data_IF_687964905503
#
_entry.id   IF_687964905503
#
_cell.length_a   1.000
_cell.length_b   1.000
_cell.length_c   1.000
_cell.angle_alpha   90.00
_cell.angle_beta   90.00
_cell.angle_gamma   90.00
#
_symmetry.space_group_name_H-M   'P 1'
#
loop_
_entity.id
_entity.type
_entity.pdbx_description
1 polymer ?
#
# COMPACT_ATOMS: atom_id res chain seq x y z
N UNK A 1 -18.43 -77.83 -26.58
CA UNK A 1 -17.04 -77.96 -26.30
C UNK A 1 -16.59 -77.09 -25.48
N UNK A 2 -15.87 -78.21 -24.19
CA UNK A 2 -15.94 -78.00 -22.50
C UNK A 2 -15.40 -76.53 -22.04
N UNK A 3 -15.45 -75.55 -21.32
CA UNK A 3 -15.15 -74.90 -20.07
C UNK A 3 -14.20 -75.56 -19.13
N UNK A 4 -13.12 -75.88 -19.43
CA UNK A 4 -12.21 -76.45 -18.44
C UNK A 4 -12.32 -75.11 -16.95
N UNK A 5 -13.22 -75.29 -16.30
CA UNK A 5 -12.45 -74.84 -15.42
C UNK A 5 -11.20 -75.20 -14.47
N UNK A 6 -10.28 -73.87 -15.11
CA UNK A 6 -8.78 -74.06 -14.19
C UNK A 6 -9.20 -74.32 -12.80
N UNK A 7 -8.99 -76.02 -12.42
CA UNK A 7 -8.73 -75.91 -10.67
C UNK A 7 -7.56 -75.42 -10.15
N UNK A 8 -8.35 -74.40 -9.11
CA UNK A 8 -6.82 -74.03 -8.74
C UNK A 8 -6.37 -74.84 -7.80
N UNK A 9 -5.56 -75.23 -8.32
CA UNK A 9 -4.28 -75.94 -7.31
C UNK A 9 -4.02 -75.05 -6.16
N UNK A 10 -4.44 -75.99 -5.13
CA UNK A 10 -4.52 -75.47 -3.76
C UNK A 10 -3.01 -75.54 -3.04
N UNK A 11 -2.03 -74.69 -3.57
CA UNK A 11 -0.48 -75.05 -2.97
C UNK A 11 -0.57 -75.15 -1.59
N UNK A 12 -0.58 -76.04 -0.91
CA UNK A 12 -0.20 -76.50 0.33
C UNK A 12 0.93 -76.09 0.57
N UNK A 13 1.09 -74.10 0.88
CA UNK A 13 2.23 -73.37 1.16
C UNK A 13 2.69 -73.72 3.00
N UNK A 14 3.52 -74.02 3.00
CA UNK A 14 4.51 -74.42 4.68
C UNK A 14 4.07 -72.76 5.13
N UNK A 15 4.05 -73.27 6.52
CA UNK A 15 4.14 -71.56 7.61
C UNK A 15 5.09 -70.60 7.36
N UNK A 16 6.68 -71.16 6.82
CA UNK A 16 7.62 -70.93 6.61
C UNK A 16 7.69 -70.09 5.23
N UNK A 17 6.77 -70.37 4.67
CA UNK A 17 6.77 -70.05 3.25
C UNK A 17 5.96 -69.04 2.77
N UNK A 18 4.65 -69.05 3.90
CA UNK A 18 3.77 -67.89 3.63
C UNK A 18 4.38 -66.61 4.66
N UNK A 19 4.94 -66.98 5.77
CA UNK A 19 5.81 -66.06 6.49
C UNK A 19 7.10 -65.06 5.63
N UNK A 20 7.53 -66.08 4.46
CA UNK A 20 8.61 -65.24 3.47
C UNK A 20 7.92 -64.44 2.60
N UNK A 21 6.84 -65.34 1.98
CA UNK A 21 5.97 -64.40 1.47
C UNK A 21 5.39 -63.46 1.55
N UNK A 22 5.17 -62.97 2.97
CA UNK A 22 4.49 -62.41 4.34
C UNK A 22 5.59 -60.96 3.95
N UNK A 23 6.86 -61.24 4.27
CA UNK A 23 7.87 -60.98 4.49
C UNK A 23 8.65 -59.86 2.89
N UNK A 24 8.75 -60.76 2.35
CA UNK A 24 8.57 -59.97 1.24
C UNK A 24 7.86 -58.96 0.52
N UNK A 25 6.35 -59.09 0.71
CA UNK A 25 5.63 -58.50 0.73
C UNK A 25 5.67 -57.12 1.08
N UNK A 26 6.03 -57.01 2.36
CA UNK A 26 5.94 -55.86 3.63
C UNK A 26 7.12 -55.42 2.92
N UNK A 27 8.15 -56.22 2.82
CA UNK A 27 9.60 -55.23 2.43
C UNK A 27 8.81 -54.53 0.61
N UNK A 28 8.62 -54.61 0.04
CA UNK A 28 7.66 -54.08 -1.42
C UNK A 28 6.91 -52.63 -0.65
N UNK A 29 6.45 -53.20 -0.08
CA UNK A 29 5.02 -51.89 0.64
C UNK A 29 6.11 -50.94 1.04
N UNK A 30 7.29 -51.22 1.65
CA UNK A 30 7.73 -49.94 2.44
C UNK A 30 8.81 -49.33 1.23
N UNK A 31 9.39 -49.96 0.31
CA UNK A 31 10.19 -49.57 -0.94
C UNK A 31 9.60 -49.01 -1.70
N UNK A 32 7.90 -49.73 -1.76
CA UNK A 32 7.00 -48.21 -2.58
C UNK A 32 5.95 -47.36 -2.07
N UNK A 33 6.60 -47.63 -0.75
CA UNK A 33 5.91 -46.40 0.50
C UNK A 33 6.52 -44.94 0.12
N UNK A 34 7.61 -44.66 -0.90
CA UNK A 34 7.77 -43.28 -1.70
C UNK A 34 6.35 -43.08 -2.06
N UNK A 35 6.49 -41.16 -1.74
CA UNK A 35 5.22 -40.58 -2.37
C UNK A 35 5.00 -40.97 -3.78
N UNK A 36 3.88 -41.90 -4.34
CA UNK A 36 3.66 -42.18 -5.47
C UNK A 36 2.83 -41.00 -6.36
N UNK A 37 3.44 -39.51 -6.22
CA UNK A 37 2.60 -38.84 -6.80
C UNK A 37 3.67 -37.96 -8.04
N UNK A 38 3.62 -37.96 -9.04
CA UNK A 38 3.99 -37.31 -10.36
C UNK A 38 4.60 -35.99 -9.82
N UNK A 39 4.46 -35.42 -8.59
CA UNK A 39 4.87 -34.11 -8.47
C UNK A 39 5.71 -34.05 -7.18
N UNK A 40 6.95 -34.69 -7.24
CA UNK A 40 8.05 -34.12 -6.28
C UNK A 40 8.65 -32.76 -6.40
N UNK A 41 7.93 -31.96 -5.68
CA UNK A 41 8.84 -30.51 -5.88
C UNK A 41 9.87 -30.69 -5.01
N UNK A 42 11.10 -30.68 -5.63
CA UNK A 42 12.66 -30.40 -5.46
C UNK A 42 12.68 -29.10 -4.44
N UNK A 43 12.60 -29.34 -2.95
CA UNK A 43 13.09 -28.15 -2.49
C UNK A 43 14.46 -27.28 -2.39
N UNK A 44 15.02 -27.80 -3.29
CA UNK A 44 16.27 -27.01 -3.45
C UNK A 44 16.07 -26.39 -4.98
N UNK A 45 15.11 -26.23 -5.96
CA UNK A 45 14.80 -25.66 -6.97
C UNK A 45 13.91 -24.60 -6.48
N UNK A 46 13.22 -24.62 -5.70
CA UNK A 46 11.80 -24.14 -4.93
C UNK A 46 12.48 -22.30 -5.37
N UNK A 47 12.29 -21.58 -6.25
CA UNK A 47 12.28 -20.08 -6.01
C UNK A 47 11.28 -19.56 -5.05
N UNK A 48 11.36 -18.68 -4.16
CA UNK A 48 10.34 -18.10 -3.12
C UNK A 48 10.24 -16.61 -3.90
N UNK A 49 9.30 -16.76 -4.70
CA UNK A 49 8.69 -15.59 -5.33
C UNK A 49 7.47 -14.87 -4.16
N UNK A 50 8.34 -13.77 -4.00
CA UNK A 50 7.61 -12.91 -3.48
C UNK A 50 6.44 -12.62 -4.21
N UNK A 51 4.84 -12.38 -3.32
CA UNK A 51 3.96 -11.86 -3.64
C UNK A 51 4.21 -10.19 -4.31
N UNK A 52 3.34 -10.41 -5.25
CA UNK A 52 3.35 -8.72 -6.22
C UNK A 52 3.10 -7.72 -4.43
N UNK A 53 3.78 -6.44 -4.66
CA UNK A 53 3.36 -5.35 -3.64
C UNK A 53 2.09 -4.78 -3.39
N UNK A 54 1.46 -4.98 -4.39
CA UNK A 54 -0.38 -4.80 -3.99
C UNK A 54 -0.67 -6.09 -3.82
N UNK A 55 -0.42 -7.35 -3.39
CA UNK A 55 -1.53 -8.62 -3.73
C UNK A 55 -1.42 -8.82 -1.81
N UNK A 56 -2.45 -8.18 -1.28
CA UNK A 56 -2.62 -8.41 0.05
C UNK A 56 -3.12 -10.21 0.37
N UNK A 57 -2.57 -10.57 1.31
CA UNK A 57 -3.13 -12.19 1.26
C UNK A 57 -4.57 -11.80 2.82
N UNK A 58 -5.45 -12.61 2.19
CA UNK A 58 -6.77 -12.73 2.82
C UNK A 58 -6.37 -12.67 4.77
N UNK A 59 -5.27 -13.25 5.08
CA UNK A 59 -4.76 -13.62 6.22
C UNK A 59 -4.50 -12.49 7.08
N UNK A 60 -4.35 -11.21 6.34
CA UNK A 60 -3.17 -10.30 6.99
C UNK A 60 -4.52 -10.03 7.38
N UNK A 61 -5.75 -10.14 7.22
CA UNK A 61 -7.13 -9.14 7.88
C UNK A 61 -7.54 -9.82 9.13
N UNK A 62 -7.26 -11.15 9.21
CA UNK A 62 -7.73 -11.81 10.17
C UNK A 62 -6.53 -11.87 11.79
N UNK A 63 -5.52 -10.79 11.46
CA UNK A 63 -4.82 -10.16 12.58
C UNK A 63 -5.74 -8.85 12.84
N UNK A 64 -7.17 -9.35 13.69
CA UNK A 64 -7.31 -7.99 14.67
C UNK A 64 -6.35 -7.41 15.77
N UNK A 65 -5.44 -6.50 15.08
CA UNK A 65 -4.77 -5.88 16.27
C UNK A 65 -5.42 -5.25 16.88
N UNK A 66 -4.86 -5.22 18.49
CA UNK A 66 -6.32 -4.16 19.36
C UNK A 66 -6.77 -2.97 19.04
N UNK A 67 -7.73 -2.73 18.67
CA UNK A 67 -8.45 -1.25 18.17
C UNK A 67 -7.67 -0.07 18.68
N UNK A 68 -6.95 -0.15 19.34
CA UNK A 68 -6.39 1.33 19.89
C UNK A 68 -5.22 1.89 19.81
N UNK A 69 -3.92 0.76 18.76
CA UNK A 69 -2.63 1.32 18.21
C UNK A 69 -2.31 1.49 17.04
N UNK A 70 -3.31 0.72 15.44
CA UNK A 70 -3.42 1.23 14.14
C UNK A 70 -3.46 2.61 13.97
N UNK A 71 -4.94 3.36 14.53
CA UNK A 71 -4.92 4.34 14.19
C UNK A 71 -4.67 5.07 14.28
N UNK A 72 -3.83 5.33 15.84
CA UNK A 72 -2.92 6.28 16.08
C UNK A 72 -1.47 6.73 15.18
N UNK A 73 -1.07 5.53 14.71
CA UNK A 73 -0.09 4.92 14.22
C UNK A 73 -0.45 6.23 12.61
N UNK A 74 -1.55 5.29 12.50
CA UNK A 74 -1.80 6.13 10.49
C UNK A 74 -2.31 7.48 10.82
N UNK A 75 -3.06 8.41 12.08
CA UNK A 75 -3.05 9.52 12.24
C UNK A 75 -1.63 10.35 12.32
N UNK A 76 -0.77 9.98 13.43
CA UNK A 76 0.60 10.13 13.36
C UNK A 76 1.40 10.39 11.64
N UNK A 77 0.93 9.02 10.92
CA UNK A 77 1.59 9.00 9.55
C UNK A 77 1.19 10.20 8.57
N UNK A 78 0.05 10.30 8.69
CA UNK A 78 -1.27 11.36 7.77
C UNK A 78 -0.70 12.84 8.69
N UNK A 79 -0.31 12.76 9.51
CA UNK A 79 0.08 14.09 10.60
C UNK A 79 1.93 14.68 9.62
N UNK A 80 2.74 13.80 9.61
CA UNK A 80 3.95 13.80 9.12
C UNK A 80 3.84 13.79 7.17
N UNK A 81 2.91 13.89 6.62
CA UNK A 81 2.44 14.45 5.44
C UNK A 81 2.47 15.96 4.99
N UNK A 82 1.93 16.63 6.21
CA UNK A 82 1.80 17.93 6.72
C UNK A 82 2.70 19.20 6.82
N UNK A 83 3.49 18.28 6.88
CA UNK A 83 4.89 19.05 7.80
C UNK A 83 5.72 19.65 6.46
N UNK A 84 5.66 20.85 6.62
CA UNK A 84 6.30 21.95 5.47
C UNK A 84 7.80 21.65 5.48
N UNK A 85 8.12 21.29 4.18
CA UNK A 85 9.78 21.29 4.04
C UNK A 85 10.92 21.09 4.65
N UNK A 86 10.92 22.59 5.43
CA UNK A 86 11.84 23.28 6.40
C UNK A 86 11.90 22.49 7.59
N UNK A 87 11.21 21.84 8.41
CA UNK A 87 10.41 20.97 9.10
C UNK A 87 10.48 19.47 9.26
N UNK A 88 11.50 18.86 7.88
CA UNK A 88 11.62 17.90 7.79
C UNK A 88 13.08 17.55 7.37
N UNK A 89 13.92 18.64 6.57
CA UNK A 89 15.50 18.78 6.16
C UNK A 89 15.74 20.24 7.15
N UNK A 90 16.87 20.44 7.87
CA UNK A 90 17.39 21.64 7.72
C UNK A 90 17.98 22.47 6.72
N UNK A 91 18.43 21.96 5.90
CA UNK A 91 18.74 22.62 4.01
C UNK A 91 18.22 22.39 3.18
N UNK A 92 17.65 22.62 1.89
CA UNK A 92 17.07 22.36 1.01
C UNK A 92 17.25 21.35 0.39
N UNK A 93 16.79 20.27 0.09
CA UNK A 93 17.40 18.86 -0.81
C UNK A 93 17.39 19.18 -2.15
N UNK A 94 16.30 20.18 -2.97
CA UNK A 94 16.14 20.33 -3.93
C UNK A 94 16.49 21.71 -4.55
N UNK A 95 16.62 22.37 -5.60
CA UNK A 95 16.79 23.15 -6.33
C UNK A 95 15.52 23.83 -6.56
N UNK A 96 14.45 23.45 -6.28
CA UNK A 96 13.11 24.34 -6.78
C UNK A 96 12.84 24.59 -4.77
N UNK A 97 13.40 23.90 -3.94
CA UNK A 97 13.20 23.93 -2.48
C UNK A 97 14.25 25.39 -1.87
N UNK A 98 15.45 25.97 -2.82
CA UNK A 98 16.13 26.53 -2.30
C UNK A 98 15.17 27.67 -2.70
N UNK A 99 14.36 28.25 -3.49
CA UNK A 99 13.59 29.42 -3.82
C UNK A 99 12.31 29.50 -2.54
N UNK A 100 12.31 30.44 -1.70
CA UNK A 100 11.80 30.71 -0.51
C UNK A 100 12.02 30.04 0.54
N UNK A 101 12.89 28.91 0.70
CA UNK A 101 13.47 28.49 1.50
C UNK A 101 14.01 29.28 2.98
N UNK A 102 14.36 30.38 2.96
CA UNK A 102 14.48 31.61 4.01
C UNK A 102 13.66 32.23 4.45
N UNK A 103 12.07 32.36 3.29
CA UNK A 103 11.23 33.15 3.43
C UNK A 103 10.54 33.71 4.63
N UNK A 104 10.57 32.40 5.16
CA UNK A 104 9.23 32.31 6.34
C UNK A 104 10.13 32.83 7.65
N UNK A 105 11.65 32.78 7.73
CA UNK A 105 12.42 33.23 8.67
C UNK A 105 12.77 34.50 8.60
N UNK A 106 13.01 34.72 7.34
CA UNK A 106 13.08 36.58 6.74
C UNK A 106 11.79 37.49 7.40
N UNK A 107 10.76 36.68 6.94
CA UNK A 107 9.46 37.64 7.44
C UNK A 107 9.50 37.94 8.85
N UNK A 108 9.93 36.72 9.81
CA UNK A 108 9.71 36.65 11.32
C UNK A 108 10.81 37.38 11.73
N UNK A 109 12.20 37.86 11.23
CA UNK A 109 13.25 38.19 11.73
C UNK A 109 13.15 39.78 11.21
N UNK A 110 12.12 40.92 10.82
CA UNK A 110 11.92 41.72 10.67
C UNK A 110 11.76 42.65 9.17
N UNK A 111 11.79 41.31 8.30
CA UNK A 111 11.11 42.10 7.03
C UNK A 111 9.48 42.03 7.10
N UNK A 112 8.71 41.88 8.04
CA UNK A 112 7.30 42.23 8.27
C UNK A 112 7.28 44.01 9.37
N UNK A 113 8.45 43.97 9.96
CA UNK A 113 8.04 45.33 10.26
C UNK A 113 9.08 46.31 9.26
N UNK A 114 9.87 46.18 8.27
CA UNK A 114 10.48 47.04 7.55
C UNK A 114 9.30 47.00 6.75
N UNK A 115 8.36 45.71 6.09
CA UNK A 115 7.55 46.22 4.85
C UNK A 115 6.53 47.28 5.58
N UNK A 116 5.81 46.71 7.17
CA UNK A 116 5.23 47.63 7.52
C UNK A 116 5.24 48.91 7.49
N UNK A 117 6.45 49.28 7.49
CA UNK A 117 6.87 50.45 7.81
C UNK A 117 6.75 51.30 6.35
N UNK A 118 7.20 50.91 5.47
CA UNK A 118 7.78 51.48 3.72
C UNK A 118 6.68 51.04 2.88
N UNK A 119 5.98 49.96 3.20
CA UNK A 119 4.86 49.43 2.18
C UNK A 119 3.78 50.77 2.45
N UNK A 120 3.63 51.53 1.34
CA UNK A 120 2.56 51.83 0.72
C UNK A 120 2.03 51.38 -0.23
N UNK A 121 0.80 50.37 -0.09
CA UNK A 121 0.35 49.92 -1.32
C UNK A 121 -0.33 51.17 -2.05
N UNK A 122 -0.82 50.89 -3.26
CA UNK A 122 -1.24 52.02 -3.86
C UNK A 122 -3.08 51.68 -3.45
N UNK A 123 -3.37 52.10 -1.91
CA UNK A 123 -5.06 52.44 -1.20
C UNK A 123 -5.58 52.56 -2.90
N UNK A 124 -6.68 52.06 -2.73
CA UNK A 124 -7.54 52.38 -3.10
C UNK A 124 -8.12 54.36 -2.47
N UNK A 125 -7.61 55.15 -3.43
CA UNK A 125 -7.80 56.75 -2.58
C UNK A 125 -9.37 56.11 -1.89
N UNK A 126 -10.34 57.29 -1.12
CA UNK A 126 -11.62 57.18 -1.02
C UNK A 126 -12.77 57.20 -2.25
N UNK A 127 -11.99 57.86 -3.31
CA UNK A 127 -13.03 58.06 -4.39
C UNK A 127 -12.83 56.22 -5.00
N UNK A 128 -11.95 55.76 -5.12
CA UNK A 128 -12.06 53.88 -5.74
C UNK A 128 -12.55 53.29 -4.53
N UNK A 129 -12.87 53.61 -3.65
CA UNK A 129 -13.21 52.91 -2.41
C UNK A 129 -14.71 52.76 -2.51
N UNK A 130 -15.08 54.43 -2.47
CA UNK A 130 -16.50 54.86 -2.92
C UNK A 130 -16.92 54.14 -4.29
N UNK A 131 -16.23 53.82 -4.94
CA UNK A 131 -16.42 53.78 -6.34
C UNK A 131 -16.89 52.54 -6.47
N UNK A 132 -15.84 51.29 -6.16
CA UNK A 132 -16.16 49.72 -5.65
C UNK A 132 -17.21 49.34 -4.77
N UNK A 133 -17.53 50.35 -3.50
CA UNK A 133 -18.73 49.94 -2.72
C UNK A 133 -20.28 50.81 -3.21
N UNK A 134 -20.51 51.66 -3.84
CA UNK A 134 -21.48 52.15 -4.69
C UNK A 134 -21.88 50.67 -5.84
N UNK A 135 -20.62 50.30 -6.21
CA UNK A 135 -20.84 49.22 -7.96
C UNK A 135 -20.89 48.37 -7.31
N UNK A 136 -20.45 47.63 -5.67
CA UNK A 136 -21.56 46.36 -5.48
C UNK A 136 -22.42 46.32 -4.04
N UNK A 137 -23.38 48.03 -3.82
CA UNK A 137 -24.23 48.42 -3.48
C UNK A 137 -25.41 48.05 -4.56
N UNK A 138 -24.79 48.98 -5.94
CA UNK A 138 -26.12 49.14 -6.62
C UNK A 138 -25.98 47.49 -7.99
N UNK A 139 -25.38 46.92 -7.36
CA UNK A 139 -24.90 45.80 -8.56
C UNK A 139 -24.92 45.84 -9.79
N UNK A 140 -24.61 47.36 -10.24
CA UNK A 140 -24.21 47.86 -11.61
C UNK A 140 -23.85 49.13 -11.63
N UNK A 141 -22.78 49.43 -12.17
CA UNK A 141 -21.81 50.62 -12.03
C UNK A 141 -22.95 51.63 -12.98
N UNK A 142 -23.06 52.57 -12.22
CA UNK A 142 -23.79 53.89 -13.39
C UNK A 142 -23.66 54.01 -14.68
N UNK A 143 -22.43 53.65 -15.30
CA UNK A 143 -22.08 53.55 -16.45
C UNK A 143 -22.50 52.46 -17.47
N UNK A 144 -23.13 51.41 -16.58
CA UNK A 144 -23.35 49.88 -17.18
C UNK A 144 -24.82 50.59 -18.22
N UNK A 145 -24.63 50.62 -19.34
CA UNK A 145 -26.07 50.08 -20.12
C UNK A 145 -26.99 49.59 -20.08
N UNK A 146 -27.88 50.33 -19.88
CA UNK A 146 -29.09 49.29 -19.02
C UNK A 146 -30.12 48.84 -20.49
N UNK A 147 -29.49 49.17 -22.23
CA UNK A 147 -30.42 48.90 -23.39
C UNK A 147 -30.39 47.80 -23.37
N UNK A 148 -29.44 46.34 -22.84
CA UNK A 148 -29.94 45.33 -23.02
C UNK A 148 -30.23 43.92 -22.05
N UNK A 149 -31.26 44.76 -20.93
CA UNK A 149 -31.51 43.79 -20.52
C UNK A 149 -33.17 43.91 -20.57
#
# INVERSE_FOLDING_TARGET
MADKKAGGTVVKCDEVSKNQIWREHLKKELLMEGPSTPFQFNPKTLSSVTPKPTMMKPSDFSRADPIGTASNVVAERVKQNVKKPQELSDVPMTEAMKIGWAHEQAWKNGRGAVTKRWYRGRGSTDVTEFADNYCTMAGCSPFADKSTR
#
